data_IF_051638316790
#
_entry.id   IF_051638316790
#
_cell.length_a   1.000
_cell.length_b   1.000
_cell.length_c   1.000
_cell.angle_alpha   90.00
_cell.angle_beta   90.00
_cell.angle_gamma   90.00
#
_symmetry.space_group_name_H-M   'P 1'
#
loop_
_entity.id
_entity.type
_entity.pdbx_description
1 polymer ?
#
# COMPACT_ATOMS: atom_id res chain seq x y z
N UNK A 1 -31.07 -11.72 18.90
CA UNK A 1 -31.36 -12.78 18.84
C UNK A 1 -31.48 -13.02 17.42
N UNK A 2 -30.01 -13.42 16.86
CA UNK A 2 -29.88 -13.84 15.31
C UNK A 2 -29.03 -14.90 15.90
N UNK A 3 -29.95 -16.37 15.25
CA UNK A 3 -29.66 -17.69 14.80
C UNK A 3 -28.59 -17.93 14.59
N UNK A 4 -27.47 -18.82 15.38
CA UNK A 4 -26.60 -19.32 14.63
C UNK A 4 -27.08 -20.24 13.72
N UNK A 5 -26.85 -20.41 12.74
CA UNK A 5 -26.92 -21.21 11.97
C UNK A 5 -25.53 -21.98 11.28
N UNK A 6 -25.12 -22.95 12.65
CA UNK A 6 -24.19 -24.05 12.58
C UNK A 6 -24.76 -25.10 11.28
N UNK A 7 -24.30 -24.76 10.28
CA UNK A 7 -24.65 -25.90 8.75
C UNK A 7 -22.98 -26.15 7.85
N UNK A 8 -22.98 -27.16 7.83
CA UNK A 8 -21.74 -27.43 6.81
C UNK A 8 -21.05 -26.57 6.07
N UNK A 9 -20.21 -25.77 5.93
CA UNK A 9 -19.87 -24.42 5.19
C UNK A 9 -19.73 -25.10 3.94
N UNK A 10 -20.75 -24.21 3.16
CA UNK A 10 -20.95 -24.64 1.83
C UNK A 10 -19.84 -24.59 0.62
N UNK A 11 -19.46 -25.56 0.33
CA UNK A 11 -17.78 -25.13 -0.34
C UNK A 11 -18.61 -24.04 -1.43
N UNK A 12 -17.91 -22.73 -1.01
CA UNK A 12 -18.01 -21.69 -1.97
C UNK A 12 -17.30 -21.77 -3.33
N UNK A 13 -18.02 -21.84 -4.08
CA UNK A 13 -17.67 -22.11 -5.56
C UNK A 13 -16.51 -21.43 -6.24
N UNK A 14 -15.76 -21.72 -6.75
CA UNK A 14 -14.50 -21.18 -7.75
C UNK A 14 -14.90 -19.88 -8.08
N UNK A 15 -15.57 -19.89 -8.83
CA UNK A 15 -15.92 -18.54 -9.85
C UNK A 15 -16.54 -17.46 -8.55
N UNK A 16 -16.97 -17.93 -7.52
CA UNK A 16 -17.15 -17.06 -6.31
C UNK A 16 -16.05 -16.37 -5.42
N UNK A 17 -14.81 -17.02 -5.67
CA UNK A 17 -13.72 -16.26 -5.12
C UNK A 17 -13.15 -14.99 -5.60
N UNK A 18 -12.84 -14.05 -5.12
CA UNK A 18 -12.47 -12.73 -5.35
C UNK A 18 -11.10 -12.74 -6.47
N UNK A 19 -10.03 -13.75 -5.96
CA UNK A 19 -8.57 -13.56 -6.63
C UNK A 19 -9.33 -14.60 -7.97
N UNK A 20 -9.91 -15.00 -8.29
CA UNK A 20 -10.17 -15.72 -9.53
C UNK A 20 -10.85 -14.69 -10.17
N UNK A 21 -11.84 -13.98 -9.66
CA UNK A 21 -12.51 -12.84 -10.49
C UNK A 21 -11.49 -11.62 -10.81
N UNK A 22 -10.66 -11.38 -10.03
CA UNK A 22 -9.47 -10.11 -10.44
C UNK A 22 -8.42 -10.98 -11.11
N UNK A 23 -8.30 -12.09 -11.49
CA UNK A 23 -7.40 -12.54 -12.30
C UNK A 23 -8.32 -13.00 -13.74
N UNK A 24 -9.15 -13.35 -14.09
CA UNK A 24 -10.08 -13.13 -15.01
C UNK A 24 -10.25 -12.10 -15.53
N UNK A 25 -10.58 -10.87 -14.51
CA UNK A 25 -10.60 -9.32 -14.96
C UNK A 25 -9.19 -8.52 -15.74
N UNK A 26 -8.04 -9.10 -15.25
CA UNK A 26 -7.10 -9.01 -15.58
C UNK A 26 -6.79 -9.66 -17.25
N UNK A 27 -7.09 -10.31 -17.35
CA UNK A 27 -6.80 -11.73 -18.65
C UNK A 27 -7.86 -10.83 -19.60
N UNK A 28 -8.99 -10.38 -19.75
CA UNK A 28 -9.91 -9.97 -19.92
C UNK A 28 -9.85 -8.48 -20.39
N UNK A 29 -9.04 -7.10 -19.58
CA UNK A 29 -8.46 -6.35 -19.63
C UNK A 29 -7.41 -6.29 -20.66
N UNK A 30 -6.57 -7.30 -20.62
CA UNK A 30 -5.71 -7.45 -21.44
C UNK A 30 -5.73 -8.12 -23.01
N UNK A 31 -6.58 -8.92 -23.20
CA UNK A 31 -7.50 -9.52 -24.40
C UNK A 31 -8.22 -8.06 -24.95
N UNK A 32 -8.80 -7.33 -24.30
CA UNK A 32 -10.15 -6.51 -24.50
C UNK A 32 -9.06 -5.11 -25.31
N UNK A 33 -7.99 -4.78 -24.08
CA UNK A 33 -6.97 -3.95 -24.66
C UNK A 33 -6.16 -4.17 -26.14
N UNK A 34 -5.73 -5.73 -26.13
CA UNK A 34 -4.89 -5.55 -27.61
C UNK A 34 -5.71 -5.35 -28.43
N UNK A 35 -7.15 -6.22 -28.32
CA UNK A 35 -7.87 -6.22 -29.73
C UNK A 35 -8.85 -4.50 -29.86
N UNK A 36 -8.90 -4.21 -29.08
CA UNK A 36 -9.74 -2.74 -28.99
C UNK A 36 -8.91 -1.75 -28.32
N UNK A 37 -8.10 -1.03 -29.05
CA UNK A 37 -6.61 -0.43 -27.87
C UNK A 37 -7.01 0.89 -27.38
N UNK A 38 -8.36 2.07 -28.29
CA UNK A 38 -8.65 2.57 -27.91
C UNK A 38 -9.26 2.98 -26.90
N UNK A 39 -10.49 1.71 -27.38
CA UNK A 39 -11.52 1.29 -25.93
C UNK A 39 -10.76 0.92 -24.65
N UNK A 40 -9.43 0.38 -24.56
CA UNK A 40 -9.47 -0.18 -23.72
C UNK A 40 -8.23 1.29 -22.67
N UNK A 41 -8.01 2.37 -23.62
CA UNK A 41 -7.67 3.22 -22.65
C UNK A 41 -8.54 4.12 -22.01
N UNK A 42 -9.92 4.13 -22.69
CA UNK A 42 -11.01 4.69 -22.38
C UNK A 42 -11.36 4.37 -20.74
N UNK A 43 -10.84 2.66 -20.59
CA UNK A 43 -11.00 2.08 -19.40
C UNK A 43 -10.25 2.17 -18.15
N UNK A 44 -9.15 3.19 -18.49
CA UNK A 44 -8.21 3.73 -17.42
C UNK A 44 -8.90 4.54 -16.25
N UNK A 45 -10.02 5.11 -16.39
CA UNK A 45 -10.66 5.80 -15.16
C UNK A 45 -11.04 4.60 -14.45
N UNK A 46 -11.69 3.49 -14.59
CA UNK A 46 -11.65 2.77 -13.85
C UNK A 46 -11.16 1.80 -12.70
N UNK A 47 -9.79 1.44 -13.33
CA UNK A 47 -8.64 1.24 -12.67
C UNK A 47 -7.92 2.88 -11.50
N UNK A 48 -7.71 3.99 -12.33
CA UNK A 48 -7.58 5.43 -11.95
C UNK A 48 -8.72 5.36 -10.46
N UNK A 49 -10.09 5.18 -10.54
CA UNK A 49 -10.63 5.10 -9.49
C UNK A 49 -10.93 3.91 -8.21
N UNK A 50 -10.59 2.46 -8.65
CA UNK A 50 -10.45 1.94 -7.96
C UNK A 50 -9.07 1.82 -6.94
N UNK A 51 -7.69 2.10 -7.33
CA UNK A 51 -6.63 3.19 -7.05
C UNK A 51 -7.02 4.10 -5.49
N UNK A 52 -7.69 4.80 -6.12
CA UNK A 52 -8.21 6.30 -5.78
C UNK A 52 -8.99 5.84 -4.74
N UNK A 53 -9.92 5.22 -4.22
CA UNK A 53 -10.68 4.61 -3.43
C UNK A 53 -9.56 3.71 -2.30
N UNK A 54 -8.41 2.97 -2.79
CA UNK A 54 -7.59 2.23 -1.66
C UNK A 54 -6.80 3.07 -0.95
N UNK A 55 -6.09 4.29 -1.98
CA UNK A 55 -5.59 5.07 -1.34
C UNK A 55 -5.99 6.18 -0.12
N UNK A 56 -7.30 6.22 -0.36
CA UNK A 56 -8.44 7.33 0.57
C UNK A 56 -8.26 6.43 1.85
N UNK A 57 -8.46 5.10 1.94
CA UNK A 57 -8.47 3.99 2.94
C UNK A 57 -6.83 4.03 3.62
N UNK A 58 -6.28 4.35 3.28
CA UNK A 58 -4.43 3.81 3.43
C UNK A 58 -4.25 4.60 4.58
N UNK A 59 -4.27 6.08 4.61
CA UNK A 59 -3.85 6.58 5.83
C UNK A 59 -3.96 6.29 7.19
N UNK A 60 -5.68 6.30 6.99
CA UNK A 60 -6.68 6.14 8.22
C UNK A 60 -6.31 4.77 9.13
N UNK A 61 -6.40 3.86 7.75
CA UNK A 61 -6.05 2.22 8.29
C UNK A 61 -4.51 2.20 8.99
N UNK A 62 -3.73 2.83 7.88
CA UNK A 62 -2.23 2.63 8.55
C UNK A 62 -2.37 2.92 10.12
N UNK A 63 -2.50 4.16 10.26
CA UNK A 63 -2.27 5.68 11.65
C UNK A 63 -3.40 4.06 12.28
N UNK A 64 -4.62 4.32 12.33
CA UNK A 64 -5.13 3.20 13.52
C UNK A 64 -4.61 1.92 13.62
N UNK A 65 -4.31 0.95 12.71
CA UNK A 65 -3.64 0.02 13.11
C UNK A 65 -2.10 -0.38 13.96
N UNK A 66 -2.24 0.76 13.41
CA UNK A 66 -0.41 0.79 14.32
C UNK A 66 -0.12 1.80 15.93
N UNK A 67 -1.49 2.54 15.72
CA UNK A 67 -1.79 3.01 17.33
C UNK A 67 -2.05 1.44 17.78
N UNK A 68 -3.31 1.29 17.30
CA UNK A 68 -3.93 -0.35 18.52
C UNK A 68 -2.94 -1.37 18.62
N UNK A 69 -2.06 -1.31 17.52
CA UNK A 69 -0.55 -2.27 17.36
C UNK A 69 -0.11 -2.07 18.80
N UNK A 70 0.57 -1.01 18.72
CA UNK A 70 1.52 -0.67 19.43
C UNK A 70 0.75 -0.48 21.10
N UNK A 71 -0.71 -0.09 21.27
CA UNK A 71 -1.27 0.46 22.85
C UNK A 71 -1.43 -1.04 23.26
N UNK A 72 -1.72 -2.09 22.17
CA UNK A 72 -1.63 -3.48 22.62
C UNK A 72 -0.52 -4.41 23.38
N UNK A 73 0.40 -3.75 22.68
CA UNK A 73 1.78 -4.39 22.99
C UNK A 73 2.35 -3.73 24.34
N UNK A 74 2.09 -2.63 24.90
CA UNK A 74 2.30 -2.09 26.32
C UNK A 74 3.78 -1.57 26.66
N UNK A 75 4.44 -2.67 25.76
CA UNK A 75 6.26 -2.21 26.16
C UNK A 75 6.94 -1.75 24.65
N UNK A 76 7.39 -0.29 24.74
CA UNK A 76 8.23 0.08 23.68
C UNK A 76 9.17 -0.14 23.51
N UNK A 77 9.84 -1.51 24.14
CA UNK A 77 10.80 -2.11 23.94
C UNK A 77 10.86 -2.99 22.97
N UNK A 78 9.59 -4.15 23.09
CA UNK A 78 9.40 -4.88 22.42
C UNK A 78 8.49 -4.52 20.97
N UNK A 79 7.83 -3.43 20.81
CA UNK A 79 7.92 -2.81 19.31
C UNK A 79 8.66 -2.33 18.83
N UNK A 80 10.18 -1.81 19.73
CA UNK A 80 11.46 -1.68 18.87
C UNK A 80 12.22 -2.74 18.58
N UNK A 81 11.91 -3.69 19.42
CA UNK A 81 12.88 -5.13 18.95
C UNK A 81 11.61 -5.85 17.34
N UNK A 82 10.51 -5.48 17.66
CA UNK A 82 9.76 -6.25 16.38
C UNK A 82 10.20 -5.25 15.24
N UNK A 83 10.38 -3.87 15.31
CA UNK A 83 10.47 -2.81 13.86
C UNK A 83 11.80 -2.93 13.53
N UNK A 84 13.16 -3.51 15.01
CA UNK A 84 14.29 -3.32 14.37
C UNK A 84 14.77 -4.76 13.35
N UNK A 85 13.82 -5.83 14.21
CA UNK A 85 13.69 -7.15 13.30
C UNK A 85 12.95 -7.10 11.45
N UNK A 86 11.69 -6.12 11.59
CA UNK A 86 11.25 -6.17 10.58
C UNK A 86 11.67 -5.51 9.49
N UNK A 87 12.90 -4.33 9.86
CA UNK A 87 13.82 -3.74 9.23
C UNK A 87 15.12 -4.18 8.88
N UNK A 88 15.25 -5.82 9.22
CA UNK A 88 16.35 -6.00 9.02
C UNK A 88 15.72 -7.46 7.74
N UNK A 89 14.60 -7.51 8.14
CA UNK A 89 13.63 -8.56 7.51
C UNK A 89 13.92 -7.85 5.97
N UNK A 90 13.16 -6.68 5.75
CA UNK A 90 12.78 -5.42 5.01
C UNK A 90 14.14 -5.44 4.14
N UNK A 91 15.54 -5.33 4.61
CA UNK A 91 17.01 -4.98 3.75
C UNK A 91 17.01 -6.28 3.56
N UNK A 92 17.54 -7.67 3.93
CA UNK A 92 17.69 -8.60 3.68
C UNK A 92 16.48 -9.48 2.55
N UNK A 93 15.51 -8.82 2.10
CA UNK A 93 14.10 -9.12 1.31
C UNK A 93 14.34 -8.93 0.09
N UNK A 94 14.58 -7.47 0.21
CA UNK A 94 14.52 -6.34 -0.54
C UNK A 94 16.34 -6.07 -1.30
N UNK A 95 17.24 -6.90 -0.59
CA UNK A 95 18.84 -7.42 -1.09
C UNK A 95 18.55 -8.15 -2.40
N UNK A 96 17.60 -9.59 -2.17
CA UNK A 96 17.82 -10.80 -2.66
C UNK A 96 16.65 -10.89 -3.84
N UNK A 97 15.60 -9.62 -3.72
CA UNK A 97 14.52 -9.56 -4.80
C UNK A 97 15.29 -8.39 -5.88
N UNK A 98 16.18 -7.84 -5.65
CA UNK A 98 17.25 -6.81 -6.46
C UNK A 98 18.10 -7.93 -7.11
N UNK A 99 18.71 -8.51 -6.24
CA UNK A 99 20.04 -9.89 -6.79
C UNK A 99 18.70 -10.27 -8.14
N UNK A 100 18.20 -11.40 -7.79
CA UNK A 100 17.17 -12.02 -8.42
C UNK A 100 16.77 -11.25 -9.28
N UNK A 101 15.94 -9.64 -9.30
CA UNK A 101 15.67 -9.02 -10.51
C UNK A 101 17.02 -8.87 -11.42
N UNK A 102 18.17 -8.28 -10.79
CA UNK A 102 19.41 -8.23 -11.40
C UNK A 102 19.50 -9.23 -12.72
N UNK A 103 19.87 -10.58 -12.46
CA UNK A 103 19.94 -12.12 -12.79
C UNK A 103 19.38 -12.48 -13.83
N UNK A 104 17.50 -12.10 -13.49
CA UNK A 104 16.74 -12.41 -14.81
C UNK A 104 16.93 -11.12 -16.01
N UNK A 105 16.94 -9.69 -15.26
CA UNK A 105 16.98 -9.04 -16.81
C UNK A 105 18.31 -8.94 -17.54
N UNK A 106 19.68 -9.30 -16.95
CA UNK A 106 20.90 -10.04 -17.42
C UNK A 106 20.62 -10.50 -18.04
N UNK A 107 19.93 -12.12 -17.92
CA UNK A 107 19.64 -13.46 -18.74
C UNK A 107 18.87 -13.15 -20.04
N UNK A 108 17.50 -12.97 -19.78
CA UNK A 108 16.08 -12.53 -20.72
C UNK A 108 16.75 -11.26 -21.48
N UNK A 109 17.65 -10.50 -21.30
CA UNK A 109 17.91 -9.21 -21.84
C UNK A 109 16.57 -8.20 -22.30
N UNK A 110 15.73 -8.09 -21.80
CA UNK A 110 14.60 -7.35 -22.77
C UNK A 110 14.65 -5.85 -22.88
N UNK A 111 14.77 -5.82 -23.94
CA UNK A 111 15.07 -4.70 -24.88
C UNK A 111 16.58 -5.25 -25.36
N UNK A 112 16.73 -5.78 -26.30
CA UNK A 112 17.60 -6.22 -26.96
C UNK A 112 16.77 -6.57 -28.02
N UNK A 113 16.78 -5.09 -29.32
CA UNK A 113 16.00 -5.26 -30.30
C UNK A 113 14.67 -4.41 -30.33
N UNK A 114 14.95 -3.67 -29.37
CA UNK A 114 14.22 -2.76 -29.44
C UNK A 114 14.98 -0.92 -30.42
N UNK A 115 14.19 -1.18 -31.60
CA UNK A 115 14.64 -0.18 -32.09
C UNK A 115 14.76 1.42 -31.36
N UNK A 116 15.10 1.61 -29.95
CA UNK A 116 15.42 2.98 -29.28
C UNK A 116 16.97 3.01 -29.56
N UNK A 117 17.36 4.30 -30.32
CA UNK A 117 18.36 5.05 -31.03
C UNK A 117 18.29 5.87 -29.51
N UNK A 118 19.19 6.03 -28.71
CA UNK A 118 19.82 6.91 -28.17
C UNK A 118 19.58 8.30 -28.39
N UNK A 119 20.34 8.69 -29.69
CA UNK A 119 20.74 9.84 -29.85
C UNK A 119 19.39 10.70 -30.65
N UNK A 120 18.09 10.00 -30.75
CA UNK A 120 16.99 10.56 -30.74
C UNK A 120 15.51 10.42 -29.42
N UNK A 121 16.50 10.09 -28.53
CA UNK A 121 15.20 10.45 -27.06
C UNK A 121 15.45 12.01 -26.45
N UNK A 122 14.02 12.06 -26.83
CA UNK A 122 13.80 13.23 -26.12
C UNK A 122 14.00 13.76 -24.59
N UNK A 123 15.48 13.92 -24.16
CA UNK A 123 16.02 14.12 -23.06
C UNK A 123 14.71 15.09 -22.16
N UNK A 124 14.29 15.92 -22.66
CA UNK A 124 13.39 16.62 -21.50
C UNK A 124 12.10 16.13 -21.04
N UNK A 125 12.20 14.50 -21.68
CA UNK A 125 10.85 13.57 -21.40
C UNK A 125 11.87 13.11 -20.04
N UNK A 126 12.87 13.11 -19.80
CA UNK A 126 14.15 12.34 -18.77
C UNK A 126 14.06 13.16 -17.72
N UNK A 127 14.52 14.99 -18.03
CA UNK A 127 14.37 15.52 -16.86
C UNK A 127 13.49 15.85 -16.02
N UNK A 128 12.32 15.68 -16.20
CA UNK A 128 11.39 15.77 -15.21
C UNK A 128 11.65 14.49 -13.90
N UNK A 129 12.34 13.47 -14.31
CA UNK A 129 12.51 12.38 -13.68
C UNK A 129 13.95 12.19 -12.72
N UNK A 130 14.93 12.95 -13.60
CA UNK A 130 16.18 13.30 -13.19
C UNK A 130 16.28 14.53 -12.20
N UNK A 131 15.60 15.81 -12.20
CA UNK A 131 15.13 16.92 -11.41
C UNK A 131 14.51 16.39 -10.18
N UNK A 132 13.38 15.55 -9.97
CA UNK A 132 12.79 14.51 -9.37
C UNK A 132 13.59 13.49 -8.18
N UNK A 133 14.78 12.64 -8.94
CA UNK A 133 15.80 12.13 -8.47
C UNK A 133 16.76 13.35 -7.76
N UNK A 134 16.89 14.04 -8.04
CA UNK A 134 18.12 15.62 -6.99
C UNK A 134 17.00 15.90 -6.12
N UNK A 135 16.12 16.12 -6.35
CA UNK A 135 15.16 16.90 -5.37
C UNK A 135 15.06 15.53 -3.90
N UNK A 136 15.08 14.64 -4.59
CA UNK A 136 15.06 13.10 -3.57
C UNK A 136 16.47 12.92 -3.20
N UNK A 137 17.75 13.79 -3.60
CA UNK A 137 19.36 13.03 -2.96
C UNK A 137 19.80 14.33 -1.73
N UNK A 138 18.84 14.62 -0.89
CA UNK A 138 19.04 14.95 0.27
C UNK A 138 20.03 14.07 1.39
N UNK A 139 20.38 13.02 1.01
CA UNK A 139 21.18 12.19 1.93
C UNK A 139 20.54 11.79 3.29
N UNK A 140 20.70 11.20 3.94
CA UNK A 140 20.49 10.57 5.22
C UNK A 140 19.50 11.87 5.91
N UNK A 141 20.18 12.13 6.10
CA UNK A 141 19.80 13.40 6.84
C UNK A 141 18.90 14.16 6.49
N UNK A 142 18.20 14.54 5.21
CA UNK A 142 17.11 15.10 4.67
C UNK A 142 15.58 14.36 4.84
N UNK A 143 16.55 12.68 4.99
CA UNK A 143 15.28 11.56 4.61
C UNK A 143 14.73 11.42 6.03
N UNK A 144 15.57 11.27 7.07
CA UNK A 144 14.91 11.47 8.66
C UNK A 144 14.45 12.99 9.06
N UNK A 145 15.01 13.91 8.81
CA UNK A 145 13.90 15.74 8.51
C UNK A 145 12.89 15.20 7.86
N UNK A 146 12.31 14.77 6.69
CA UNK A 146 11.27 14.59 5.68
C UNK A 146 10.01 13.80 6.58
N UNK A 147 10.72 12.67 7.62
CA UNK A 147 10.02 11.68 8.74
C UNK A 147 8.90 12.63 9.77
N UNK A 148 9.34 13.87 9.80
CA UNK A 148 8.55 14.99 10.95
C UNK A 148 7.50 15.92 10.07
N UNK A 149 6.52 15.50 10.56
CA UNK A 149 5.39 16.39 9.68
C UNK A 149 5.67 17.65 10.23
N UNK A 150 5.41 19.16 8.85
CA UNK A 150 4.74 20.13 9.57
C UNK A 150 4.06 20.21 10.68
N UNK A 151 2.66 19.38 10.05
CA UNK A 151 1.42 19.68 10.84
C UNK A 151 0.85 18.00 10.70
N UNK A 152 0.34 17.65 11.75
CA UNK A 152 -0.10 16.36 11.95
C UNK A 152 -1.58 16.38 10.75
N UNK A 153 -2.43 17.37 10.81
CA UNK A 153 -3.30 17.27 9.28
C UNK A 153 -2.92 17.43 7.71
N UNK A 154 -1.88 18.03 7.80
CA UNK A 154 -1.15 17.62 6.42
C UNK A 154 -0.19 16.37 5.90
N UNK A 155 -0.23 15.45 7.13
CA UNK A 155 0.25 14.29 6.63
C UNK A 155 -0.39 13.56 5.77
N UNK A 156 -2.24 13.51 6.73
CA UNK A 156 -2.85 12.43 6.09
C UNK A 156 -3.57 13.57 5.44
N UNK A 157 -3.83 14.53 5.13
CA UNK A 157 -3.88 15.19 3.68
C UNK A 157 -3.55 14.75 2.36
N UNK A 158 -1.64 15.37 2.60
CA UNK A 158 -1.41 14.91 1.64
C UNK A 158 -0.76 12.92 1.42
N UNK A 159 -0.93 12.51 2.01
CA UNK A 159 -1.26 10.75 2.09
C UNK A 159 0.31 10.14 2.06
N UNK A 160 1.20 11.28 3.07
CA UNK A 160 2.59 10.71 3.36
C UNK A 160 2.94 9.73 4.38
N UNK A 161 2.48 8.71 3.60
CA UNK A 161 2.94 7.13 4.90
C UNK A 161 3.88 7.23 5.79
N UNK A 162 5.05 7.99 5.34
CA UNK A 162 5.69 7.43 6.67
C UNK A 162 5.78 8.55 7.75
N UNK A 163 5.34 9.71 7.43
CA UNK A 163 4.96 11.07 8.55
C UNK A 163 3.71 10.57 9.01
N UNK A 164 2.88 9.84 8.96
CA UNK A 164 1.91 8.97 9.23
C UNK A 164 2.24 7.84 10.17
N UNK A 165 2.96 7.10 10.06
CA UNK A 165 3.57 6.08 10.31
C UNK A 165 4.29 6.40 12.05
N UNK A 166 4.99 7.78 11.84
CA UNK A 166 5.65 8.48 12.70
C UNK A 166 5.10 8.46 13.79
N UNK A 167 4.08 9.61 13.25
CA UNK A 167 2.62 10.28 14.17
C UNK A 167 2.39 9.24 15.03
N UNK A 168 1.73 7.84 14.28
CA UNK A 168 0.93 6.86 14.94
C UNK A 168 1.80 6.38 16.00
N UNK A 169 3.25 6.17 15.78
CA UNK A 169 4.26 5.09 16.94
C UNK A 169 3.79 6.13 18.09
N UNK A 170 4.35 7.39 17.89
CA UNK A 170 4.81 8.54 19.10
C UNK A 170 3.51 8.07 20.15
N UNK A 171 1.91 8.27 18.97
CA UNK A 171 1.09 8.53 19.21
C UNK A 171 0.46 7.09 20.70
N UNK A 172 0.98 6.01 19.95
CA UNK A 172 0.31 4.70 20.35
C UNK A 172 1.56 4.25 21.75
N UNK A 173 2.76 4.83 21.21
CA UNK A 173 3.82 4.92 22.49
C UNK A 173 2.99 5.59 23.92
N UNK A 174 2.43 6.80 23.69
CA UNK A 174 2.07 7.65 24.45
C UNK A 174 0.70 7.31 25.15
N UNK A 175 0.02 6.86 24.34
CA UNK A 175 -0.99 6.23 24.71
C UNK A 175 -1.33 4.81 25.70
N UNK A 176 0.12 3.61 24.98
CA UNK A 176 0.36 3.09 25.94
C UNK A 176 0.65 3.37 27.65
N UNK A 177 1.51 4.28 27.50
CA UNK A 177 1.77 4.78 28.92
C UNK A 177 1.07 5.53 29.91
N UNK A 178 -0.52 5.74 29.37
CA UNK A 178 -1.67 5.98 30.09
C UNK A 178 -1.82 5.13 30.57
N UNK A 179 -1.79 4.01 30.51
CA UNK A 179 -2.35 2.52 30.91
C UNK A 179 -4.03 2.49 31.17
N UNK A 180 -4.71 2.45 31.97
CA UNK A 180 -6.05 2.44 32.30
C UNK A 180 -6.49 3.44 31.90
N UNK A 181 -6.20 4.68 31.71
CA UNK A 181 -6.38 5.93 30.84
C UNK A 181 -6.89 6.21 29.78
N UNK A 182 -5.75 5.54 28.87
CA UNK A 182 -5.56 5.34 27.79
C UNK A 182 -6.73 4.83 27.10
N UNK A 183 -7.29 3.43 27.33
CA UNK A 183 -8.02 2.57 27.16
C UNK A 183 -9.58 3.32 26.70
N UNK A 184 -10.34 4.03 26.80
CA UNK A 184 -11.49 4.47 26.10
C UNK A 184 -10.85 4.88 24.59
N UNK A 185 -9.50 5.94 25.10
CA UNK A 185 -9.42 5.89 23.36
C UNK A 185 -9.35 4.70 22.53
N UNK A 186 -8.31 3.97 22.79
CA UNK A 186 -7.55 2.98 22.35
C UNK A 186 -8.47 2.09 21.36
N UNK A 187 -9.64 1.51 22.54
CA UNK A 187 -10.79 0.93 22.39
C UNK A 187 -11.65 1.86 21.27
N UNK A 188 -11.93 3.14 21.02
CA UNK A 188 -12.61 3.78 20.35
C UNK A 188 -12.07 3.97 18.65
N UNK A 189 -10.71 3.76 18.68
CA UNK A 189 -9.82 3.78 17.17
C UNK A 189 -9.88 2.49 17.14
N UNK A 190 -10.05 1.18 18.00
CA UNK A 190 -10.03 -0.39 17.29
C UNK A 190 -11.37 -0.41 16.61
N UNK A 191 -12.46 0.37 17.48
CA UNK A 191 -14.18 0.53 16.68
C UNK A 191 -13.92 1.24 15.69
N UNK A 192 -13.65 2.38 15.53
CA UNK A 192 -13.24 3.05 13.96
C UNK A 192 -12.01 2.04 13.07
N UNK A 193 -11.31 1.48 13.29
CA UNK A 193 -10.46 0.32 12.34
C UNK A 193 -11.36 -0.76 11.77
N UNK A 194 -12.62 -1.33 12.80
CA UNK A 194 -12.88 -2.45 12.49
C UNK A 194 -14.28 -1.81 11.46
N UNK A 195 -14.46 -1.01 11.44
CA UNK A 195 -15.53 -0.02 10.61
C UNK A 195 -14.30 0.80 9.48
N UNK A 196 -13.70 1.08 9.35
CA UNK A 196 -12.90 0.74 8.37
C UNK A 196 -12.51 -0.20 7.37
N UNK A 197 -12.14 -1.51 8.07
CA UNK A 197 -12.03 -3.05 7.62
C UNK A 197 -13.00 -2.91 6.51
N UNK A 198 -14.06 -2.79 7.67
CA UNK A 198 -15.60 -2.73 6.51
C UNK A 198 -15.64 -2.19 5.22
N UNK A 199 -15.16 -0.90 5.36
CA UNK A 199 -15.29 -0.30 3.81
C UNK A 199 -14.27 -0.66 2.84
N UNK A 200 -12.60 -1.37 3.42
CA UNK A 200 -11.90 -1.98 2.90
C UNK A 200 -12.54 -3.18 2.30
N UNK A 201 -13.67 -4.01 2.61
CA UNK A 201 -14.39 -5.13 2.50
C UNK A 201 -14.94 -4.89 1.06
N UNK A 202 -15.85 -3.99 1.16
CA UNK A 202 -16.51 -2.90 0.28
C UNK A 202 -15.99 -2.72 -0.59
N UNK A 203 -14.42 -1.77 -0.56
CA UNK A 203 -14.09 -1.32 -1.81
C UNK A 203 -13.22 -2.62 -2.91
N UNK A 204 -12.98 -4.03 -1.95
CA UNK A 204 -12.39 -5.01 -2.39
C UNK A 204 -13.41 -6.14 -3.02
N UNK A 205 -14.53 -5.64 -3.13
CA UNK A 205 -15.66 -5.90 -4.08
C UNK A 205 -15.22 -5.89 -5.63
N UNK A 206 -15.10 -4.28 -5.63
CA UNK A 206 -14.78 -3.36 -6.97
C UNK A 206 -13.82 -3.57 -7.56
N UNK A 207 -12.74 -4.66 -6.75
CA UNK A 207 -11.34 -4.89 -7.73
C UNK A 207 -11.21 -5.71 -8.58
N UNK A 208 -11.94 -6.82 -9.06
CA UNK A 208 -12.56 -7.23 -10.76
C UNK A 208 -12.81 -6.15 -11.22
N UNK A 209 -13.20 -5.00 -11.22
CA UNK A 209 -13.49 -4.16 -12.25
C UNK A 209 -12.68 -2.85 -12.55
N UNK A 210 -11.84 -2.84 -11.28
CA UNK A 210 -10.23 -1.79 -11.04
C UNK A 210 -9.58 -1.86 -12.03
N UNK A 211 -9.41 -3.57 -11.81
CA UNK A 211 -8.65 -4.88 -12.28
C UNK A 211 -8.91 -4.93 -13.82
N UNK A 212 -9.42 -4.74 -14.42
CA UNK A 212 -10.08 -4.74 -15.88
C UNK A 212 -9.71 -3.65 -16.51
N UNK A 213 -10.10 -2.66 -16.02
CA UNK A 213 -9.77 -0.88 -16.31
C UNK A 213 -8.33 -0.57 -16.47
#
# INVERSE_FOLDING_TARGET
MFSKSNGPAAKVPLHRRLYVQVVAAIVLGVVFGHFYPSLGADMKPLGDGFIKLIKMLLAPVIFATIVVGIARMGDLKEVGKVGAKALLYFEVLSTIALVVGLVVVNLLKPGVGMNVNPATLDTKSIEAYTSQAHAQTGGAVDFIMNIIPKTIVGSFADGNVLQIIFFAVLFGAAMARLGARGKPVIDGIDMALQGLFGIVRMVMMFAPIGAFG
#
